data_IF_618258264070
#
_entry.id   IF_618258264070
#
_cell.length_a   1.000
_cell.length_b   1.000
_cell.length_c   1.000
_cell.angle_alpha   90.00
_cell.angle_beta   90.00
_cell.angle_gamma   90.00
#
_symmetry.space_group_name_H-M   'P 1'
#
loop_
_entity.id
_entity.type
_entity.pdbx_description
1 polymer ?
#
# COMPACT_ATOMS: atom_id res chain seq x y z
N UNK A 1 -21.26 -1.11 6.31
CA UNK A 1 -21.04 -0.37 5.03
C UNK A 1 -21.08 -2.05 4.29
N UNK A 2 -22.12 -1.67 3.15
CA UNK A 2 -22.21 -2.63 2.14
C UNK A 2 -20.97 -3.44 2.06
N UNK A 3 -21.02 -4.91 1.96
CA UNK A 3 -19.99 -5.61 1.21
C UNK A 3 -19.33 -5.22 0.33
N UNK A 4 -20.72 -5.52 -0.72
CA UNK A 4 -20.16 -4.83 -2.52
C UNK A 4 -19.27 -3.52 -2.41
N UNK A 5 -19.46 -2.10 -1.43
CA UNK A 5 -18.92 -1.04 -1.56
C UNK A 5 -17.56 -1.40 -0.46
N UNK A 6 -17.60 -1.94 0.41
CA UNK A 6 -16.06 -2.57 1.29
C UNK A 6 -15.08 -3.25 0.00
N UNK A 7 -15.79 -4.15 -0.72
CA UNK A 7 -14.54 -4.44 -2.01
C UNK A 7 -14.19 -3.35 -2.77
N UNK A 8 -15.29 -2.66 -3.53
CA UNK A 8 -15.00 -1.90 -4.01
C UNK A 8 -13.94 -0.87 -3.80
N UNK A 9 -14.47 -0.16 -2.48
CA UNK A 9 -13.07 1.29 -2.10
C UNK A 9 -11.92 0.46 -1.77
N UNK A 10 -12.21 -1.13 -1.42
CA UNK A 10 -10.30 -1.68 -1.11
C UNK A 10 -9.99 -2.21 -2.45
N UNK A 11 -10.30 -2.29 -3.78
CA UNK A 11 -10.12 -2.13 -4.84
C UNK A 11 -9.51 -1.51 -5.47
N UNK A 12 -10.50 0.04 -5.52
CA UNK A 12 -9.79 1.56 -5.83
C UNK A 12 -8.51 1.87 -4.97
N UNK A 13 -8.82 1.75 -3.55
CA UNK A 13 -7.56 1.87 -2.85
C UNK A 13 -6.56 1.31 -3.15
N UNK A 14 -6.69 -0.48 -3.27
CA UNK A 14 -5.42 -1.33 -3.67
C UNK A 14 -4.73 -0.39 -5.09
N UNK A 15 -5.37 -0.17 -5.99
CA UNK A 15 -5.25 0.32 -7.74
C UNK A 15 -4.09 1.70 -6.95
N UNK A 16 -4.53 2.49 -6.32
CA UNK A 16 -4.07 3.78 -6.00
C UNK A 16 -2.93 3.50 -5.43
N UNK A 17 -2.70 2.20 -3.99
CA UNK A 17 -1.75 2.20 -3.64
C UNK A 17 -0.54 1.68 -4.18
N UNK A 18 -1.32 0.86 -5.05
CA UNK A 18 0.02 0.23 -6.26
C UNK A 18 0.71 0.89 -7.38
N UNK A 19 -0.23 1.98 -7.99
CA UNK A 19 -0.13 2.84 -8.88
C UNK A 19 1.65 3.78 -8.13
N UNK A 20 1.04 4.44 -6.97
CA UNK A 20 2.10 5.34 -6.07
C UNK A 20 3.25 4.23 -5.87
N UNK A 21 3.20 3.08 -5.34
CA UNK A 21 4.09 2.33 -4.94
C UNK A 21 4.83 1.94 -6.29
N UNK A 22 4.76 1.23 -7.22
CA UNK A 22 5.08 0.49 -8.36
C UNK A 22 5.75 1.54 -9.68
N UNK A 23 4.34 1.84 -10.39
CA UNK A 23 4.27 2.23 -11.52
C UNK A 23 5.06 4.05 -11.62
N UNK A 24 5.19 5.09 -10.71
CA UNK A 24 5.16 6.33 -10.54
C UNK A 24 6.49 6.00 -10.25
N UNK A 25 7.18 4.85 -9.60
CA UNK A 25 8.57 4.86 -9.20
C UNK A 25 9.16 4.39 -10.32
N UNK A 26 8.63 2.74 -11.12
CA UNK A 26 9.34 2.94 -12.01
C UNK A 26 9.05 2.99 -13.47
N UNK A 27 8.25 4.30 -13.94
CA UNK A 27 7.87 4.58 -14.58
C UNK A 27 8.24 4.11 -16.02
N UNK A 28 8.26 2.79 -15.79
CA UNK A 28 8.35 2.19 -17.03
C UNK A 28 8.03 0.26 -17.13
N UNK A 29 7.50 0.29 -17.92
CA UNK A 29 7.74 -1.61 -17.94
C UNK A 29 8.95 -2.44 -17.67
N UNK A 30 8.78 -3.46 -16.83
CA UNK A 30 10.04 -4.10 -16.50
C UNK A 30 10.11 -5.08 -16.89
N UNK A 31 10.97 -5.76 -17.54
CA UNK A 31 11.54 -7.05 -17.50
C UNK A 31 10.39 -8.30 -16.88
N UNK A 32 9.33 -9.25 -17.22
CA UNK A 32 8.53 -10.07 -16.17
C UNK A 32 7.29 -9.34 -16.18
N UNK A 33 6.95 -7.40 -16.27
CA UNK A 33 5.74 -7.02 -16.37
C UNK A 33 5.07 -7.87 -17.49
N UNK A 34 3.50 -8.01 -17.14
CA UNK A 34 2.41 -9.09 -17.75
C UNK A 34 0.82 -8.34 -17.22
N UNK A 35 0.27 -8.52 -18.10
CA UNK A 35 -1.64 -7.93 -17.33
C UNK A 35 -1.56 -8.72 -16.28
N UNK A 36 -1.46 -9.98 -16.79
CA UNK A 36 -1.45 -10.95 -15.31
C UNK A 36 -0.47 -10.53 -14.17
N UNK A 37 0.42 -10.35 -14.16
CA UNK A 37 1.71 -9.79 -13.24
C UNK A 37 1.00 -8.42 -12.37
N UNK A 38 0.16 -7.47 -13.69
CA UNK A 38 -0.21 -6.27 -12.84
C UNK A 38 -1.27 -6.50 -11.83
N UNK A 39 -2.31 -7.58 -12.55
CA UNK A 39 -3.70 -7.73 -12.37
C UNK A 39 -2.96 -8.50 -10.95
N UNK A 40 -2.40 -9.77 -10.91
CA UNK A 40 -1.73 -10.31 -9.21
C UNK A 40 -1.37 -8.87 -7.91
N UNK A 41 -0.59 -7.72 -8.93
CA UNK A 41 0.32 -6.96 -7.61
C UNK A 41 -0.98 -6.08 -7.34
N UNK A 42 -2.09 -5.62 -8.29
CA UNK A 42 -3.49 -5.08 -7.49
C UNK A 42 -4.10 -5.86 -6.89
N UNK A 43 -4.26 -7.32 -6.89
CA UNK A 43 -4.85 -7.66 -5.90
C UNK A 43 -4.00 -8.18 -4.37
N UNK A 44 -2.81 -7.88 -4.69
CA UNK A 44 -2.12 -7.88 -3.48
C UNK A 44 -2.01 -6.56 -2.79
N UNK A 45 -1.96 -5.75 -3.69
CA UNK A 45 -1.93 -4.39 -2.41
C UNK A 45 -3.28 -3.96 -2.36
N UNK A 46 -4.61 -4.23 -3.38
CA UNK A 46 -6.16 -4.66 -2.68
C UNK A 46 -6.30 -4.92 -1.55
N UNK A 47 -5.49 -6.27 -1.24
CA UNK A 47 -5.41 -7.11 0.46
C UNK A 47 -4.77 -6.23 1.20
N UNK A 48 -3.83 -5.56 0.91
CA UNK A 48 -2.92 -4.82 1.96
C UNK A 48 -4.42 -3.40 1.98
N UNK A 49 -4.69 -3.07 1.06
CA UNK A 49 -5.75 -1.91 1.47
C UNK A 49 -6.99 -2.21 2.00
N UNK A 50 -7.09 -3.36 2.01
CA UNK A 50 -8.03 -4.16 3.00
C UNK A 50 -7.88 -3.63 4.58
N UNK A 51 -6.37 -4.24 4.45
CA UNK A 51 -6.11 -4.30 5.70
C UNK A 51 -5.67 -2.89 6.39
N UNK A 52 -5.58 -2.58 5.80
CA UNK A 52 -5.43 -0.39 5.58
C UNK A 52 -6.71 0.20 6.12
N UNK A 53 -7.60 -0.01 5.42
CA UNK A 53 -8.42 0.54 5.42
C UNK A 53 -9.54 -0.03 6.89
N UNK A 54 -9.29 -1.21 7.45
CA UNK A 54 -9.86 -1.82 8.39
C UNK A 54 -9.68 -1.34 9.66
N UNK A 55 -7.85 -0.63 9.72
CA UNK A 55 -7.19 -0.66 10.71
C UNK A 55 -7.92 1.40 11.16
N UNK A 56 -7.45 2.16 10.02
CA UNK A 56 -7.97 3.80 9.50
C UNK A 56 -9.99 3.55 9.91
N UNK A 57 -10.73 3.26 9.56
CA UNK A 57 -11.94 2.96 10.45
C UNK A 57 -11.89 2.26 11.90
N UNK A 58 -11.26 0.94 11.83
CA UNK A 58 -11.36 0.34 13.45
C UNK A 58 -11.25 1.53 14.44
N UNK A 59 -10.10 2.33 14.26
CA UNK A 59 -9.30 3.14 15.41
C UNK A 59 -9.57 4.11 15.09
N UNK A 60 -10.61 4.58 14.30
CA UNK A 60 -11.20 6.33 14.19
C UNK A 60 -9.80 6.88 13.72
N UNK A 61 -8.84 6.80 12.56
CA UNK A 61 -7.71 7.22 12.09
C UNK A 61 -8.08 9.54 11.93
N UNK A 62 -8.16 9.97 12.41
CA UNK A 62 -8.17 11.20 12.22
C UNK A 62 -7.20 12.21 12.21
N UNK A 63 -6.20 11.75 12.25
CA UNK A 63 -4.87 12.68 12.00
C UNK A 63 -3.65 12.30 11.53
N UNK A 64 -2.72 12.87 10.55
CA UNK A 64 -2.05 12.98 9.20
C UNK A 64 -0.84 11.75 10.15
N UNK A 65 -0.51 11.84 11.76
CA UNK A 65 0.58 11.05 12.13
C UNK A 65 0.04 9.53 12.66
N UNK A 66 -1.50 9.69 12.59
CA UNK A 66 -2.23 7.97 12.75
C UNK A 66 -2.43 7.41 11.30
N UNK A 67 -2.56 8.24 10.49
CA UNK A 67 -2.65 7.73 9.22
C UNK A 67 -1.25 7.40 8.29
N UNK A 68 -0.04 7.70 8.83
CA UNK A 68 1.41 7.52 8.39
C UNK A 68 1.28 6.36 9.18
N UNK A 69 1.03 5.87 10.73
CA UNK A 69 1.00 4.64 11.80
C UNK A 69 0.19 3.63 10.57
N UNK A 70 -1.08 3.61 10.51
CA UNK A 70 -1.83 3.24 9.96
C UNK A 70 -1.15 2.45 8.24
N UNK A 71 -0.46 3.55 7.60
CA UNK A 71 -0.09 3.12 6.28
C UNK A 71 1.16 2.78 6.46
N UNK A 72 1.79 2.32 7.56
CA UNK A 72 3.29 1.92 7.49
C UNK A 72 2.62 0.18 7.72
N UNK A 73 1.19 -0.01 8.03
CA UNK A 73 1.03 -1.51 7.95
C UNK A 73 0.98 -1.56 6.36
N UNK A 74 0.86 -1.40 5.43
CA UNK A 74 0.79 -1.45 3.88
C UNK A 74 2.38 -1.56 3.55
N UNK A 75 3.38 -1.04 3.98
CA UNK A 75 4.48 -1.30 3.95
C UNK A 75 5.57 -2.46 4.46
N UNK A 76 4.90 -2.72 6.15
CA UNK A 76 5.74 -3.74 6.10
C UNK A 76 5.03 -4.72 5.57
N UNK A 77 3.72 -5.40 5.60
CA UNK A 77 2.96 -5.98 4.76
C UNK A 77 3.58 -6.50 3.76
N UNK A 78 3.53 -6.06 3.05
CA UNK A 78 4.14 -5.78 1.54
C UNK A 78 5.59 -6.01 1.61
N UNK A 79 6.46 -5.33 2.49
CA UNK A 79 8.10 -5.75 1.99
C UNK A 79 8.14 -6.81 3.17
N UNK A 80 7.54 -7.75 4.45
CA UNK A 80 7.87 -8.34 5.13
C UNK A 80 7.05 -9.53 4.63
N UNK A 81 5.97 -9.56 3.93
CA UNK A 81 5.33 -10.76 3.64
C UNK A 81 5.44 -10.97 2.43
N UNK A 82 5.17 -10.18 1.82
CA UNK A 82 4.74 -10.39 -0.18
C UNK A 82 5.68 -10.37 -0.69
N UNK A 83 7.02 -9.19 -0.48
CA UNK A 83 8.31 -9.24 -0.95
C UNK A 83 9.22 -9.96 -0.69
N UNK A 84 9.27 -9.69 0.90
CA UNK A 84 10.31 -10.39 1.85
C UNK A 84 11.50 -9.41 1.73
N UNK A 85 11.63 -8.18 1.21
CA UNK A 85 12.71 -7.49 1.30
C UNK A 85 13.00 -6.59 3.04
N UNK A 86 12.04 -6.77 3.66
CA UNK A 86 12.11 -5.84 4.87
C UNK A 86 13.58 -6.43 5.71
N UNK A 87 13.87 -7.47 5.54
CA UNK A 87 15.04 -8.01 6.41
C UNK A 87 16.40 -7.99 5.44
N UNK A 88 16.58 -7.43 4.48
CA UNK A 88 17.78 -7.57 3.40
C UNK A 88 18.95 -6.59 3.86
N UNK A 89 18.28 -5.00 4.72
CA UNK A 89 19.20 -4.20 5.13
C UNK A 89 18.67 -3.64 6.56
N UNK A 90 18.41 -4.60 7.51
CA UNK A 90 17.94 -4.29 8.75
C UNK A 90 18.88 -3.39 9.21
N UNK A 91 18.21 -1.97 10.22
CA UNK A 91 16.94 -1.94 10.57
C UNK A 91 16.72 -0.59 9.24
N UNK A 92 17.44 -0.28 8.18
CA UNK A 92 17.08 0.40 6.94
C UNK A 92 16.23 0.35 6.64
N UNK A 93 15.88 -0.83 5.91
CA UNK A 93 14.44 -1.04 4.72
C UNK A 93 13.18 -1.18 5.70
N UNK A 94 13.35 -1.53 7.05
CA UNK A 94 12.05 -0.85 8.18
C UNK A 94 11.84 0.46 8.07
N UNK A 95 12.67 1.41 7.96
CA UNK A 95 12.20 2.69 7.91
C UNK A 95 12.28 3.43 6.59
N UNK A 96 13.46 2.73 5.35
CA UNK A 96 12.83 3.49 4.13
C UNK A 96 11.73 2.76 3.10
N UNK A 97 11.83 1.21 2.86
CA UNK A 97 10.75 0.68 2.18
C UNK A 97 9.56 0.72 2.74
N UNK A 98 9.47 -0.04 4.18
CA UNK A 98 7.96 0.29 5.02
C UNK A 98 7.88 1.40 4.81
N UNK A 99 8.34 2.62 5.61
CA UNK A 99 7.90 3.59 5.92
C UNK A 99 7.87 4.88 5.46
N UNK A 100 8.82 5.41 4.52
CA UNK A 100 9.33 6.37 3.73
C UNK A 100 8.44 5.89 2.11
N UNK A 101 9.01 4.76 1.75
CA UNK A 101 7.97 4.41 0.47
C UNK A 101 6.35 4.39 0.48
N UNK A 102 6.18 2.94 1.50
CA UNK A 102 4.51 3.03 1.12
C UNK A 102 3.98 3.61 2.24
N UNK A 103 4.08 4.02 3.68
CA UNK A 103 3.26 4.75 4.20
C UNK A 103 3.53 6.41 4.16
N UNK A 104 4.50 7.05 3.88
CA UNK A 104 4.85 8.38 3.34
C UNK A 104 4.49 8.51 1.86
N UNK A 105 5.09 7.83 1.09
CA UNK A 105 4.76 8.49 -0.44
C UNK A 105 3.26 7.89 -0.97
N UNK A 106 2.88 6.21 -0.95
CA UNK A 106 2.02 6.18 -1.27
C UNK A 106 0.58 6.26 -0.27
N UNK A 107 0.38 6.18 1.31
CA UNK A 107 -0.67 6.82 1.87
C UNK A 107 -0.70 8.19 2.29
N UNK A 108 0.44 8.97 2.78
CA UNK A 108 0.02 10.20 2.95
C UNK A 108 0.04 11.49 2.27
N UNK A 109 0.77 10.91 1.13
CA UNK A 109 1.00 11.53 -0.07
C UNK A 109 0.02 11.38 -1.09
N UNK A 110 -0.24 9.98 -1.79
CA UNK A 110 -0.80 9.77 -2.87
C UNK A 110 -2.73 9.25 -2.19
N UNK A 111 -2.60 8.61 -1.72
CA UNK A 111 -3.88 8.04 -1.01
C UNK A 111 -4.31 9.61 -0.43
N UNK A 112 -4.10 9.63 0.49
CA UNK A 112 -4.69 11.26 1.41
C UNK A 112 -5.56 12.10 0.45
N UNK A 113 -4.69 12.33 -0.88
CA UNK A 113 -4.87 13.69 -1.42
C UNK A 113 -5.84 13.05 -2.42
N UNK A 114 -6.02 11.82 -2.88
CA UNK A 114 -7.15 11.39 -3.79
C UNK A 114 -8.97 11.01 -3.25
N UNK A 115 -8.72 10.73 -1.93
CA UNK A 115 -9.47 9.97 -0.93
C UNK A 115 -10.52 11.90 -1.02
#
# INVERSE_FOLDING_TARGET
MDRFRSLLLSLTTGYVLMFFSEHMFWAQARPGDTLGNWASTWLAYSLLAFVFLTAVWHYRVGSLAGLFVAGSLVGWLGEGVLVQTLYDQFPLQISWTGLAWHALISVCLGWYHLR
#
